data_IF_853409031885
#
_entry.id   IF_853409031885
#
_cell.length_a   1.000
_cell.length_b   1.000
_cell.length_c   1.000
_cell.angle_alpha   90.00
_cell.angle_beta   90.00
_cell.angle_gamma   90.00
#
_symmetry.space_group_name_H-M   'P 1'
#
loop_
_entity.id
_entity.type
_entity.pdbx_description
1 polymer ?
#
# COMPACT_ATOMS: atom_id res chain seq x y z
N UNK A 1 -20.05 3.40 -10.79
CA UNK A 1 -19.30 2.08 -11.09
C UNK A 1 -18.47 2.18 -9.78
N UNK A 2 -18.61 0.45 -8.84
CA UNK A 2 -17.93 -0.26 -7.77
C UNK A 2 -16.38 0.37 -7.60
N UNK A 3 -16.55 0.70 -6.77
CA UNK A 3 -15.12 1.18 -6.28
C UNK A 3 -14.63 0.09 -5.51
N UNK A 4 -13.47 -0.73 -5.68
CA UNK A 4 -12.45 -1.96 -5.14
C UNK A 4 -11.72 -1.50 -3.65
N UNK A 5 -12.20 -2.44 -2.64
CA UNK A 5 -11.20 -2.42 -1.34
C UNK A 5 -10.05 -2.93 -2.01
N UNK A 6 -8.79 -2.41 -1.76
CA UNK A 6 -7.50 -2.72 -2.30
C UNK A 6 -6.43 -2.11 -1.01
N UNK A 7 -5.89 -3.76 -0.73
CA UNK A 7 -4.74 -3.66 0.20
C UNK A 7 -3.18 -2.81 -0.16
N UNK A 8 -2.73 -1.99 0.31
CA UNK A 8 -1.51 -1.55 0.17
C UNK A 8 -0.68 -2.05 1.16
N UNK A 9 1.02 -2.56 1.03
CA UNK A 9 1.57 -3.07 1.75
C UNK A 9 3.27 -2.01 1.50
N UNK A 10 3.42 -1.94 2.93
CA UNK A 10 4.85 -1.96 2.73
C UNK A 10 5.87 -2.71 1.84
N UNK A 11 6.89 -1.77 0.69
CA UNK A 11 7.42 -2.46 0.10
C UNK A 11 8.98 -2.65 0.75
N UNK A 12 9.84 -2.15 2.02
CA UNK A 12 10.54 -1.55 2.55
C UNK A 12 10.83 -2.26 3.84
N UNK A 13 9.83 -3.06 4.76
CA UNK A 13 10.34 -3.72 5.42
C UNK A 13 10.20 -5.01 5.58
N UNK A 14 10.18 -5.87 4.75
CA UNK A 14 10.42 -6.78 4.41
C UNK A 14 11.87 -6.91 4.68
N UNK A 15 12.79 -6.45 3.48
CA UNK A 15 13.99 -6.39 3.29
C UNK A 15 14.64 -6.00 5.40
N UNK A 16 14.03 -4.82 5.76
CA UNK A 16 14.14 -5.10 7.06
C UNK A 16 14.44 -5.89 7.87
N UNK A 17 13.37 -7.02 7.73
CA UNK A 17 13.32 -8.14 8.86
C UNK A 17 12.29 -7.61 9.68
N UNK A 18 11.67 -6.68 9.05
CA UNK A 18 10.03 -5.95 10.54
C UNK A 18 8.44 -6.54 9.49
N UNK A 19 7.95 -6.61 10.63
CA UNK A 19 6.19 -6.97 9.93
C UNK A 19 6.09 -5.62 8.89
N UNK A 20 5.42 -6.56 7.80
CA UNK A 20 5.18 -4.67 6.74
C UNK A 20 3.60 -4.31 7.45
N UNK A 21 3.76 -2.98 7.31
CA UNK A 21 2.75 -2.09 8.23
C UNK A 21 1.88 -2.16 5.98
N UNK A 22 0.39 -2.37 6.65
CA UNK A 22 -0.59 -2.51 5.57
C UNK A 22 -1.35 -1.31 5.57
N UNK A 23 -2.52 -0.83 4.81
CA UNK A 23 -3.45 -0.04 4.65
C UNK A 23 -4.93 -0.32 3.38
N UNK A 24 -5.93 -0.50 3.91
CA UNK A 24 -7.10 -0.36 3.08
C UNK A 24 -6.97 0.63 2.41
N UNK A 25 -7.61 0.97 1.50
CA UNK A 25 -8.24 1.87 0.34
C UNK A 25 -8.93 1.60 -0.72
N UNK A 26 -9.84 2.37 -1.14
CA UNK A 26 -10.50 2.46 -2.49
C UNK A 26 -10.09 2.46 -3.72
N UNK A 27 -9.84 1.93 -4.65
CA UNK A 27 -9.17 2.77 -6.04
C UNK A 27 -10.85 2.17 -7.15
N UNK A 28 -11.29 3.18 -8.38
CA UNK A 28 -12.06 3.22 -8.94
C UNK A 28 -10.67 2.35 -9.87
N UNK A 29 -10.85 1.31 -10.59
CA UNK A 29 -10.28 0.82 -12.15
C UNK A 29 -10.19 0.95 -13.31
N UNK A 30 -11.37 2.21 -13.22
CA UNK A 30 -11.74 2.78 -14.69
C UNK A 30 -10.83 3.85 -14.73
N UNK A 31 -10.64 4.46 -13.88
CA UNK A 31 -10.11 5.63 -13.78
C UNK A 31 -8.43 5.74 -13.38
N UNK A 32 -7.75 4.56 -12.32
CA UNK A 32 -6.62 4.48 -12.53
C UNK A 32 -6.65 2.84 -12.64
N UNK A 33 -5.57 1.98 -13.86
CA UNK A 33 -6.08 1.02 -14.51
C UNK A 33 -4.65 0.35 -13.68
N UNK A 34 -3.38 1.31 -13.23
CA UNK A 34 -2.12 1.08 -13.22
C UNK A 34 -2.32 0.35 -11.00
N UNK A 35 -1.35 -0.07 -10.62
CA UNK A 35 -0.89 -0.26 -9.20
C UNK A 35 -0.91 0.96 -8.76
N UNK A 36 -1.77 0.81 -7.44
CA UNK A 36 -1.63 1.78 -6.64
C UNK A 36 -0.66 2.09 -5.64
N UNK A 37 0.41 2.86 -6.47
CA UNK A 37 1.62 3.32 -4.75
C UNK A 37 1.64 4.48 -4.17
N UNK A 38 1.06 4.73 -2.71
CA UNK A 38 1.26 5.96 -2.01
C UNK A 38 2.28 5.55 -1.03
N UNK A 39 3.28 6.94 -0.92
CA UNK A 39 3.75 6.98 0.48
C UNK A 39 3.07 6.88 1.92
N UNK A 40 3.04 6.18 2.58
CA UNK A 40 2.23 6.09 3.73
C UNK A 40 3.30 6.35 5.14
N UNK A 41 2.82 6.12 6.26
CA UNK A 41 3.49 6.23 7.42
C UNK A 41 4.03 4.81 7.77
N UNK A 42 4.92 3.91 8.06
CA UNK A 42 5.51 2.95 8.54
C UNK A 42 5.54 2.62 9.90
N UNK A 43 4.69 2.05 10.97
CA UNK A 43 4.87 2.94 12.57
C UNK A 43 5.95 1.59 12.78
N UNK A 44 6.16 0.50 11.95
CA UNK A 44 7.56 -0.78 12.74
C UNK A 44 8.86 0.15 12.13
N UNK A 45 8.67 0.87 11.05
CA UNK A 45 10.44 1.77 11.15
C UNK A 45 10.39 2.90 11.12
N UNK A 46 8.71 3.25 11.91
CA UNK A 46 8.77 5.18 12.03
C UNK A 46 9.32 6.07 11.26
N UNK A 47 8.86 5.63 9.61
CA UNK A 47 8.92 6.68 8.57
C UNK A 47 7.97 6.13 7.66
N UNK A 48 8.12 7.43 6.76
CA UNK A 48 7.21 7.34 5.18
C UNK A 48 7.93 6.16 4.54
N UNK A 49 7.09 5.22 4.16
CA UNK A 49 7.66 4.29 3.21
C UNK A 49 6.98 4.17 1.77
N UNK A 50 7.23 3.41 0.98
CA UNK A 50 6.48 3.57 -0.65
C UNK A 50 5.43 1.85 -0.08
N UNK A 51 4.40 2.14 -0.35
CA UNK A 51 3.62 1.33 -0.42
C UNK A 51 2.50 1.21 -1.26
N UNK A 52 2.66 -0.57 -1.58
CA UNK A 52 2.13 -1.10 -3.16
C UNK A 52 1.36 -1.55 -3.21
N UNK A 53 0.15 -1.12 -3.83
CA UNK A 53 -1.08 -2.54 -3.91
C UNK A 53 -0.78 -3.80 -4.16
N UNK A 54 -0.97 -4.50 -3.18
CA UNK A 54 -1.36 -5.85 -3.27
C UNK A 54 -2.62 -6.76 -3.47
N UNK A 55 -2.76 -7.59 -4.52
CA UNK A 55 -3.78 -8.24 -4.98
C UNK A 55 -3.91 -9.44 -4.31
#
# INVERSE_FOLDING_TARGET
>A
MPREIVTLECTEAKNEGKPPSRYMTTRNKKLQTERVEKKKYNPFLRRHTVHREIK
#
